data_IF_596380331261
#
_entry.id   IF_596380331261
#
_cell.length_a   1.000
_cell.length_b   1.000
_cell.length_c   1.000
_cell.angle_alpha   90.00
_cell.angle_beta   90.00
_cell.angle_gamma   90.00
#
_symmetry.space_group_name_H-M   'P 1'
#
loop_
_entity.id
_entity.type
_entity.pdbx_description
1 polymer ?
#
# COMPACT_ATOMS: atom_id res chain seq x y z
N UNK A 1 -13.73 -11.29 11.14
CA UNK A 1 -15.13 -10.83 10.98
C UNK A 1 -15.64 -12.09 9.91
N UNK A 2 -17.29 -12.36 10.83
CA UNK A 2 -17.98 -13.59 9.82
C UNK A 2 -18.87 -12.78 8.49
N UNK A 3 -19.37 -13.11 7.84
CA UNK A 3 -20.41 -12.75 7.26
C UNK A 3 -20.49 -11.10 6.95
N UNK A 4 -18.83 -11.01 5.74
CA UNK A 4 -18.39 -9.80 5.45
C UNK A 4 -18.99 -9.95 3.89
N UNK A 5 -19.44 -8.91 3.59
CA UNK A 5 -19.84 -8.80 1.86
C UNK A 5 -19.01 -7.79 1.30
N UNK A 6 -18.76 -8.40 -0.12
CA UNK A 6 -17.87 -7.13 -0.99
C UNK A 6 -18.37 -7.15 -2.38
N UNK A 7 -19.04 -6.32 -2.87
CA UNK A 7 -19.50 -5.68 -3.93
C UNK A 7 -18.02 -5.32 -4.96
N UNK A 8 -17.69 -5.92 -6.09
CA UNK A 8 -16.55 -5.39 -6.99
C UNK A 8 -16.89 -5.14 -8.56
N UNK A 9 -16.26 -4.26 -9.03
CA UNK A 9 -16.68 -3.95 -10.69
C UNK A 9 -15.60 -3.49 -10.82
N UNK A 10 -14.65 -4.10 -11.88
CA UNK A 10 -13.30 -4.25 -12.27
C UNK A 10 -13.37 -4.39 -13.91
N UNK A 11 -12.30 -3.16 -14.57
CA UNK A 11 -12.19 -3.06 -16.04
C UNK A 11 -10.68 -3.12 -16.22
N UNK A 12 -10.11 -3.75 -17.14
CA UNK A 12 -8.98 -3.27 -17.74
C UNK A 12 -8.79 -3.12 -19.14
N UNK A 13 -8.31 -2.50 -19.90
CA UNK A 13 -8.43 -1.85 -21.72
C UNK A 13 -6.89 -0.81 -21.82
N UNK A 14 -6.48 -1.05 -23.00
CA UNK A 14 -5.68 0.00 -23.66
C UNK A 14 -6.11 0.96 -23.99
N UNK A 15 -4.76 2.02 -23.79
CA UNK A 15 -5.24 3.39 -24.38
C UNK A 15 -3.42 4.01 -24.76
N UNK A 16 -3.99 3.64 -26.26
CA UNK A 16 -2.49 3.30 -26.84
C UNK A 16 -1.29 2.67 -26.35
N UNK A 17 -0.56 3.06 -25.72
CA UNK A 17 0.40 1.87 -25.69
C UNK A 17 0.60 1.34 -24.12
N UNK A 18 -0.24 2.38 -23.33
CA UNK A 18 -0.55 1.93 -22.02
C UNK A 18 -1.49 1.18 -21.24
N UNK A 19 -1.48 -0.33 -20.62
CA UNK A 19 -2.28 -1.05 -19.92
C UNK A 19 -3.04 -0.44 -18.74
N UNK A 20 -4.43 -0.23 -18.97
CA UNK A 20 -4.82 0.27 -17.48
C UNK A 20 -5.69 -0.09 -17.02
N UNK A 21 -5.67 -0.61 -15.72
CA UNK A 21 -6.55 -1.42 -14.52
C UNK A 21 -7.49 -0.51 -14.25
N UNK A 22 -8.60 -0.24 -14.06
CA UNK A 22 -9.62 -0.01 -12.86
C UNK A 22 -10.69 -0.81 -11.99
N UNK A 23 -10.94 -0.70 -10.73
CA UNK A 23 -11.56 -1.36 -9.84
C UNK A 23 -12.29 -0.21 -8.51
N UNK A 24 -13.43 -0.56 -8.51
CA UNK A 24 -14.62 0.20 -7.45
C UNK A 24 -15.04 -0.99 -6.83
N UNK A 25 -15.06 -0.99 -5.67
CA UNK A 25 -15.15 -2.12 -4.35
C UNK A 25 -16.05 -1.31 -3.41
N UNK A 26 -16.93 -2.11 -2.83
CA UNK A 26 -18.08 -1.86 -1.79
C UNK A 26 -18.40 -2.87 -0.53
N UNK A 27 -18.01 -2.40 0.60
CA UNK A 27 -17.66 -3.59 1.65
C UNK A 27 -19.12 -2.33 2.68
N UNK A 28 -20.51 -3.03 2.72
CA UNK A 28 -21.27 -2.54 3.70
C UNK A 28 -21.20 -2.74 4.82
N UNK A 29 -20.37 -3.46 5.03
CA UNK A 29 -20.05 -3.85 7.16
C UNK A 29 -18.15 -4.23 7.39
N UNK A 30 -17.59 -3.27 6.75
CA UNK A 30 -15.79 -3.43 7.13
C UNK A 30 -15.94 -3.78 8.10
N UNK A 31 -14.73 -3.97 8.83
CA UNK A 31 -14.45 -4.13 10.17
C UNK A 31 -13.56 -3.22 10.90
N UNK A 32 -13.89 -2.55 11.08
CA UNK A 32 -13.00 -1.31 12.12
C UNK A 32 -12.72 -1.08 13.63
N UNK A 33 -11.28 -2.00 13.86
CA UNK A 33 -11.04 -2.18 15.33
C UNK A 33 -10.98 -1.11 16.06
N UNK A 34 -11.59 -0.86 16.96
CA UNK A 34 -11.44 0.77 18.45
C UNK A 34 -10.43 0.31 19.31
N UNK A 35 -10.05 0.55 20.27
CA UNK A 35 -8.78 1.09 20.92
C UNK A 35 -8.95 -0.09 22.07
N UNK A 36 -7.79 -0.83 21.68
CA UNK A 36 -8.31 -2.60 22.70
C UNK A 36 -8.45 -1.91 24.19
N UNK A 37 -7.67 -0.88 24.70
CA UNK A 37 -7.67 -0.40 26.20
C UNK A 37 -9.18 -0.27 26.74
N UNK A 38 -9.68 0.50 25.43
CA UNK A 38 -11.44 1.23 25.72
C UNK A 38 -12.14 -0.25 26.63
N UNK A 39 -12.22 -1.15 26.03
CA UNK A 39 -13.31 -1.82 26.55
C UNK A 39 -12.53 -2.49 28.20
N UNK A 40 -11.57 -2.28 28.57
CA UNK A 40 -10.69 -2.58 29.81
C UNK A 40 -10.35 -1.53 30.54
N UNK A 41 -10.64 -0.57 30.30
CA UNK A 41 -10.23 0.83 30.56
C UNK A 41 -11.48 0.99 31.96
N UNK A 42 -12.56 0.35 31.46
CA UNK A 42 -13.55 0.81 32.69
C UNK A 42 -13.46 0.08 34.03
N UNK A 43 -12.89 -0.83 34.17
CA UNK A 43 -12.27 -1.55 35.36
C UNK A 43 -11.34 -1.26 35.79
N UNK A 44 -10.55 -0.26 35.24
CA UNK A 44 -9.67 0.56 35.90
C UNK A 44 -10.06 1.54 36.68
N UNK A 45 -11.04 2.75 35.98
CA UNK A 45 -11.34 3.63 36.04
C UNK A 45 -12.93 3.97 36.60
N UNK A 46 -14.06 2.70 36.43
CA UNK A 46 -14.59 2.93 37.05
C UNK A 46 -15.82 3.78 35.98
N UNK A 47 -15.84 3.98 35.04
CA UNK A 47 -16.02 4.69 34.20
C UNK A 47 -16.18 4.12 32.51
N UNK A 48 -17.77 3.59 32.64
CA UNK A 48 -18.19 2.69 31.64
C UNK A 48 -19.07 3.55 30.32
N UNK A 49 -18.91 2.66 29.26
CA UNK A 49 -19.68 3.39 28.34
C UNK A 49 -19.82 2.36 27.24
N UNK A 50 -20.36 2.17 26.02
CA UNK A 50 -21.24 0.96 25.45
C UNK A 50 -20.17 0.12 24.45
N UNK A 51 -18.79 0.58 25.16
CA UNK A 51 -18.11 -0.24 24.51
C UNK A 51 -17.27 -1.02 25.37
N UNK A 52 -17.61 -1.02 26.82
CA UNK A 52 -16.68 -1.48 27.85
C UNK A 52 -17.17 -3.03 27.91
N UNK A 53 -16.53 -3.52 28.28
CA UNK A 53 -16.89 -5.32 28.63
C UNK A 53 -17.58 -5.04 30.04
N UNK A 54 -18.44 -5.85 30.49
CA UNK A 54 -19.46 -5.71 31.89
C UNK A 54 -19.86 -7.60 32.21
N UNK A 55 -19.39 -7.84 31.45
CA UNK A 55 -19.72 -9.62 31.60
C UNK A 55 -18.53 -10.61 30.87
N UNK A 56 -19.19 -11.64 31.11
CA UNK A 56 -18.41 -13.10 30.57
C UNK A 56 -18.61 -13.35 28.74
N UNK A 57 -19.54 -11.98 28.64
CA UNK A 57 -20.15 -12.21 27.20
C UNK A 57 -19.04 -12.36 25.98
N UNK A 58 -19.48 -12.59 24.83
CA UNK A 58 -18.54 -11.88 23.64
C UNK A 58 -18.56 -10.44 23.10
N UNK A 59 -17.67 -10.23 23.21
CA UNK A 59 -17.22 -8.64 22.84
C UNK A 59 -16.71 -8.28 21.46
N UNK A 60 -17.30 -7.50 20.58
CA UNK A 60 -16.42 -7.25 19.59
C UNK A 60 -15.90 -5.88 20.12
N UNK A 61 -14.08 -6.69 19.84
CA UNK A 61 -13.43 -5.14 19.25
C UNK A 61 -12.98 -4.62 18.32
N UNK A 62 -14.59 -4.46 17.36
CA UNK A 62 -14.71 -3.42 16.18
C UNK A 62 -16.29 -3.13 15.82
N UNK A 63 -16.07 -2.07 15.16
CA UNK A 63 -17.47 -1.57 14.55
C UNK A 63 -17.59 -1.65 13.41
N UNK A 64 -19.07 -1.50 12.98
CA UNK A 64 -18.67 -2.02 11.12
C UNK A 64 -18.71 -0.11 10.21
N UNK A 65 -18.20 -0.14 9.66
CA UNK A 65 -18.31 0.82 8.90
C UNK A 65 -18.24 0.13 7.10
N UNK A 66 -19.49 1.20 6.73
CA UNK A 66 -19.06 1.22 5.36
C UNK A 66 -18.05 1.73 4.44
N UNK A 67 -18.14 1.21 3.82
CA UNK A 67 -16.46 1.29 3.10
C UNK A 67 -16.47 1.32 1.16
N UNK A 68 -16.21 2.38 0.46
CA UNK A 68 -15.81 2.81 -0.82
C UNK A 68 -14.47 2.41 -0.57
N UNK A 69 -14.14 1.85 -1.60
CA UNK A 69 -12.50 1.97 -2.43
C UNK A 69 -12.53 1.85 -4.15
N UNK A 70 -11.96 3.10 -4.10
CA UNK A 70 -10.82 3.24 -6.05
C UNK A 70 -9.74 2.66 -6.17
N UNK A 71 -9.43 2.30 -6.82
CA UNK A 71 -8.32 1.59 -7.72
C UNK A 71 -8.08 2.11 -8.92
N UNK A 72 -7.24 2.86 -9.58
CA UNK A 72 -6.71 2.63 -10.82
C UNK A 72 -4.98 2.22 -10.88
N UNK A 73 -5.01 1.46 -11.75
CA UNK A 73 -3.35 1.24 -12.36
C UNK A 73 -2.91 1.49 -13.63
N UNK A 74 -1.68 1.59 -14.14
CA UNK A 74 -1.12 2.22 -15.45
C UNK A 74 -0.18 1.25 -15.34
N UNK A 75 0.44 0.57 -16.67
CA UNK A 75 1.51 -0.11 -17.41
C UNK A 75 1.97 0.07 -18.02
N UNK A 76 3.09 1.05 -18.38
CA UNK A 76 3.72 1.57 -19.98
C UNK A 76 5.48 1.16 -19.64
N UNK A 77 5.73 0.56 -21.23
CA UNK A 77 6.34 -0.49 -21.15
C UNK A 77 7.35 0.51 -22.41
N UNK A 78 8.56 0.75 -22.35
CA UNK A 78 9.16 1.90 -23.35
C UNK A 78 10.31 1.01 -23.84
N UNK A 79 10.93 1.08 -24.92
CA UNK A 79 12.21 1.37 -25.00
C UNK A 79 12.75 2.43 -26.17
N UNK A 80 13.87 2.60 -26.66
CA UNK A 80 14.52 3.80 -27.11
C UNK A 80 14.08 4.62 -28.25
N UNK A 81 12.60 4.00 -29.13
CA UNK A 81 11.89 4.66 -30.32
C UNK A 81 10.53 5.37 -29.53
N UNK A 82 10.63 4.91 -28.27
CA UNK A 82 8.97 5.15 -27.71
C UNK A 82 9.25 6.84 -26.82
N UNK A 83 7.79 7.19 -26.65
CA UNK A 83 8.11 8.61 -25.79
C UNK A 83 8.93 8.63 -25.02
N UNK A 84 9.30 7.78 -24.18
CA UNK A 84 10.06 8.23 -22.55
C UNK A 84 11.52 7.11 -23.15
N UNK A 85 11.61 7.06 -24.54
CA UNK A 85 13.24 6.51 -24.82
C UNK A 85 13.93 6.87 -25.08
N UNK A 86 14.02 8.20 -24.28
CA UNK A 86 15.11 9.28 -23.99
C UNK A 86 15.56 8.44 -22.79
N UNK A 87 15.13 8.00 -21.72
CA UNK A 87 15.48 7.60 -20.78
C UNK A 87 16.64 6.29 -20.90
N UNK A 88 15.95 5.22 -21.11
CA UNK A 88 16.65 4.00 -21.61
C UNK A 88 18.30 4.61 -22.56
N UNK A 89 17.90 5.28 -23.52
CA UNK A 89 18.86 5.88 -24.25
C UNK A 89 19.75 6.36 -23.69
N UNK A 90 19.37 7.27 -22.73
CA UNK A 90 20.67 8.10 -22.04
C UNK A 90 21.16 7.49 -21.20
N UNK A 91 20.71 6.11 -20.46
CA UNK A 91 21.54 5.58 -19.24
C UNK A 91 22.15 4.47 -20.43
N UNK A 92 21.94 3.92 -21.66
CA UNK A 92 22.83 3.06 -22.19
C UNK A 92 22.09 1.50 -22.17
N UNK A 93 20.77 1.72 -21.62
CA UNK A 93 19.64 0.60 -21.74
C UNK A 93 19.19 0.08 -22.87
N UNK A 94 18.46 -1.12 -22.99
CA UNK A 94 17.75 -1.39 -23.83
C UNK A 94 16.11 -0.85 -23.72
N UNK A 95 15.56 -1.08 -22.54
CA UNK A 95 13.94 -0.62 -22.52
C UNK A 95 14.17 -0.15 -20.98
N UNK A 96 13.10 -0.03 -20.79
CA UNK A 96 12.08 -0.02 -19.38
C UNK A 96 10.68 -0.06 -19.25
N UNK A 97 10.25 0.22 -18.04
CA UNK A 97 8.64 -0.02 -17.47
C UNK A 97 8.53 1.01 -16.53
N UNK A 98 7.48 1.74 -16.78
CA UNK A 98 6.58 2.77 -15.88
C UNK A 98 5.33 1.88 -15.49
N UNK A 99 5.70 1.65 -13.75
CA UNK A 99 4.03 1.24 -13.36
C UNK A 99 3.42 2.49 -12.51
N UNK A 100 2.34 2.77 -12.77
CA UNK A 100 1.61 3.31 -11.45
C UNK A 100 0.49 2.62 -11.08
N UNK A 101 0.02 3.11 -9.42
CA UNK A 101 -1.10 3.12 -8.95
C UNK A 101 -1.62 3.99 -8.20
N UNK A 102 -2.83 4.07 -8.02
CA UNK A 102 -3.67 5.32 -7.30
C UNK A 102 -4.58 4.91 -6.55
N UNK A 103 -4.88 4.62 -4.69
CA UNK A 103 -6.18 4.25 -4.44
C UNK A 103 -6.64 5.06 -3.53
N UNK A 104 -7.75 5.59 -3.36
CA UNK A 104 -8.28 6.09 -2.33
C UNK A 104 -9.70 5.46 -1.83
N UNK A 105 -9.50 4.99 -0.69
CA UNK A 105 -10.86 4.76 0.48
C UNK A 105 -11.67 5.74 0.99
N UNK A 106 -12.94 5.77 0.68
CA UNK A 106 -13.80 6.13 2.10
C UNK A 106 -14.69 5.81 2.34
N UNK A 107 -14.90 5.89 4.05
CA UNK A 107 -15.94 5.54 5.11
C UNK A 107 -16.92 6.30 5.11
N UNK A 108 -17.90 5.95 4.83
CA UNK A 108 -19.44 6.85 4.61
C UNK A 108 -19.78 7.57 6.16
N UNK A 109 -20.15 6.47 6.91
CA UNK A 109 -20.27 6.41 8.52
C UNK A 109 -19.62 6.75 9.56
N UNK A 110 -18.17 6.78 9.19
CA UNK A 110 -16.80 7.20 10.30
C UNK A 110 -17.70 8.15 10.85
N UNK A 111 -17.39 7.67 12.43
CA UNK A 111 -17.36 8.74 13.33
C UNK A 111 -16.41 9.58 13.88
N UNK A 112 -16.18 10.99 13.31
CA UNK A 112 -15.52 12.40 13.47
C UNK A 112 -15.69 12.78 14.63
N UNK A 113 -16.68 12.57 15.64
CA UNK A 113 -16.79 13.48 17.07
C UNK A 113 -16.00 13.19 18.24
N UNK A 114 -15.27 11.91 17.85
CA UNK A 114 -14.89 10.97 18.99
C UNK A 114 -15.53 10.13 20.32
N UNK A 115 -16.95 10.07 19.28
CA UNK A 115 -17.55 9.15 20.31
C UNK A 115 -17.03 7.39 19.99
N UNK A 116 -17.12 7.23 18.67
CA UNK A 116 -16.56 5.83 18.57
C UNK A 116 -15.06 6.03 18.65
N UNK A 117 -14.29 4.96 20.34
CA UNK A 117 -12.77 5.09 20.26
C UNK A 117 -12.09 4.30 19.12
N UNK A 118 -12.31 4.58 17.78
CA UNK A 118 -11.24 4.26 17.21
C UNK A 118 -9.60 3.87 17.47
N UNK A 119 -8.69 3.29 17.29
CA UNK A 119 -7.56 3.06 17.14
C UNK A 119 -6.57 4.02 16.29
N UNK A 120 -5.75 4.43 16.73
CA UNK A 120 -4.78 5.46 16.11
C UNK A 120 -3.34 5.33 16.77
N UNK A 121 -2.32 5.31 16.40
CA UNK A 121 -1.32 5.43 17.42
C UNK A 121 -0.72 6.56 17.83
N UNK A 122 -1.27 7.44 17.69
CA UNK A 122 -1.09 9.28 18.34
C UNK A 122 -2.32 9.74 18.78
N UNK A 123 -3.67 8.56 18.93
CA UNK A 123 -5.18 8.75 19.67
C UNK A 123 -5.41 10.03 18.52
N UNK A 124 -5.33 10.15 17.55
CA UNK A 124 -5.95 11.46 16.66
C UNK A 124 -7.32 10.56 16.38
N UNK A 125 -8.40 11.46 15.72
CA UNK A 125 -9.46 10.84 14.93
C UNK A 125 -8.93 10.36 13.67
N UNK A 126 -9.29 9.23 13.00
CA UNK A 126 -8.77 9.13 11.60
C UNK A 126 -9.80 9.67 11.11
N UNK A 127 -9.72 9.97 8.76
CA UNK A 127 -10.02 10.58 8.39
C UNK A 127 -11.20 9.77 7.36
N UNK A 128 -12.24 10.32 7.13
CA UNK A 128 -13.52 9.78 6.65
C UNK A 128 -12.78 9.01 5.35
N UNK A 129 -12.15 10.09 4.78
CA UNK A 129 -11.22 9.70 3.01
C UNK A 129 -10.00 9.60 3.31
N UNK A 130 -9.15 8.41 2.95
CA UNK A 130 -7.92 8.97 2.24
C UNK A 130 -7.36 8.21 1.61
N UNK A 131 -5.88 8.94 0.97
CA UNK A 131 -5.37 8.14 -0.71
C UNK A 131 -4.38 8.01 -0.72
N UNK A 132 -3.83 7.53 -1.51
CA UNK A 132 -2.04 7.65 -2.06
C UNK A 132 -2.00 6.62 -2.87
N UNK A 133 -0.61 6.79 -3.44
CA UNK A 133 -0.05 5.88 -4.73
C UNK A 133 1.65 5.59 -4.68
N UNK A 134 1.34 4.50 -5.94
CA UNK A 134 2.51 4.08 -5.68
C UNK A 134 3.20 4.40 -7.04
N UNK A 135 4.32 4.37 -7.27
CA UNK A 135 5.03 4.40 -8.84
C UNK A 135 6.56 3.37 -8.62
N UNK A 136 6.62 2.83 -9.52
CA UNK A 136 7.48 1.99 -10.35
C UNK A 136 8.34 2.24 -11.13
N UNK A 137 9.83 2.55 -11.80
CA UNK A 137 10.36 2.50 -12.73
C UNK A 137 11.68 1.43 -12.69
N UNK A 138 11.56 0.71 -13.39
CA UNK A 138 12.67 -0.02 -13.93
C UNK A 138 13.49 -0.08 -14.97
N UNK A 139 14.81 -0.38 -15.10
CA UNK A 139 15.41 0.19 -16.25
C UNK A 139 16.33 -1.61 -16.80
N UNK A 140 15.81 -2.18 -17.83
CA UNK A 140 16.57 -3.15 -18.46
C UNK A 140 17.94 -2.91 -18.67
N UNK A 141 18.79 -4.36 -18.46
CA UNK A 141 20.14 -3.94 -19.36
C UNK A 141 20.39 -5.65 -19.40
N UNK A 142 19.87 -5.86 -20.65
CA UNK A 142 20.40 -7.62 -20.62
C UNK A 142 21.69 -7.73 -21.39
N UNK A 143 22.16 -9.26 -20.95
CA UNK A 143 23.13 -9.98 -21.35
C UNK A 143 24.73 -8.77 -20.69
N UNK A 144 24.68 -8.22 -19.51
CA UNK A 144 25.63 -7.54 -19.33
C UNK A 144 26.58 -7.89 -18.97
N UNK A 145 28.31 -7.26 -19.77
CA UNK A 145 29.69 -7.90 -19.75
C UNK A 145 29.67 -9.37 -20.56
N UNK A 146 28.33 -9.61 -21.64
CA UNK A 146 28.40 -10.87 -22.29
C UNK A 146 27.98 -12.41 -21.52
N UNK A 147 27.51 -12.02 -20.16
CA UNK A 147 26.95 -13.51 -19.60
C UNK A 147 26.22 -13.43 -19.49
N UNK A 148 24.70 -13.01 -20.45
CA UNK A 148 23.46 -13.74 -20.51
C UNK A 148 22.94 -13.20 -19.39
N UNK A 149 23.10 -12.52 -18.59
CA UNK A 149 22.85 -12.00 -17.38
C UNK A 149 21.54 -10.68 -17.88
N UNK A 150 20.52 -10.06 -16.91
CA UNK A 150 19.92 -9.45 -17.08
C UNK A 150 20.13 -8.57 -16.05
N UNK A 151 20.12 -7.79 -15.60
CA UNK A 151 19.91 -6.55 -14.59
C UNK A 151 18.99 -5.57 -14.88
N UNK A 152 18.14 -5.42 -13.79
CA UNK A 152 17.26 -3.90 -13.35
C UNK A 152 17.04 -3.58 -12.36
N UNK A 153 17.91 -2.49 -12.61
CA UNK A 153 17.75 -1.17 -11.30
C UNK A 153 16.01 -1.13 -11.61
N UNK A 154 15.68 -0.71 -9.97
CA UNK A 154 14.17 -0.76 -9.89
C UNK A 154 14.06 0.34 -8.88
N UNK A 155 13.29 1.80 -8.79
CA UNK A 155 12.99 2.35 -7.89
C UNK A 155 10.94 2.43 -8.10
N UNK A 156 10.74 1.82 -6.35
CA UNK A 156 9.56 2.11 -6.10
C UNK A 156 9.52 3.25 -5.52
N UNK A 157 8.47 3.93 -5.39
CA UNK A 157 8.22 5.29 -4.77
C UNK A 157 6.56 5.07 -4.27
N UNK A 158 6.16 4.89 -2.89
CA UNK A 158 4.89 5.00 -2.52
C UNK A 158 4.75 6.14 -1.34
N UNK A 159 3.97 6.71 -1.28
CA UNK A 159 3.27 8.22 -0.59
C UNK A 159 1.64 7.98 -0.62
N UNK A 160 1.33 7.68 1.07
CA UNK A 160 -0.11 8.22 1.48
C UNK A 160 0.15 9.63 1.18
N UNK A 161 -1.40 10.20 0.69
CA UNK A 161 -0.92 11.51 0.16
C UNK A 161 -1.85 12.29 1.29
N UNK A 162 -2.83 12.06 1.11
CA UNK A 162 -3.93 12.84 2.44
C UNK A 162 -4.93 11.87 2.97
N UNK A 163 -4.91 12.17 4.49
CA UNK A 163 -5.91 11.11 5.38
C UNK A 163 -5.17 10.17 5.96
N UNK A 164 -5.62 10.01 6.86
CA UNK A 164 -4.64 8.89 7.80
C UNK A 164 -6.43 7.76 8.25
N UNK A 165 -6.10 6.41 7.26
CA UNK A 165 -7.07 5.44 7.80
C UNK A 165 -7.75 5.28 8.91
N UNK A 166 -8.60 4.60 9.75
CA UNK A 166 -8.77 4.06 10.38
C UNK A 166 -7.99 2.61 10.49
N UNK A 167 -7.23 2.95 11.79
CA UNK A 167 -6.50 1.73 12.10
C UNK A 167 -4.86 2.06 11.63
N UNK A 168 -4.61 3.13 11.20
CA UNK A 168 -3.61 2.77 10.42
C UNK A 168 -3.35 2.27 9.27
N UNK A 169 -4.18 1.93 8.74
CA UNK A 169 -4.25 1.08 7.55
C UNK A 169 -5.66 1.38 6.53
N UNK A 170 -4.99 1.84 5.58
CA UNK A 170 -4.66 0.93 4.71
C UNK A 170 -3.35 2.45 4.54
N UNK A 171 -3.90 3.44 4.59
CA UNK A 171 -3.58 5.18 4.74
C UNK A 171 -3.12 5.59 6.12
N UNK A 172 -1.84 5.80 6.03
CA UNK A 172 -1.22 7.75 7.11
C UNK A 172 -0.85 8.55 6.81
N UNK A 173 -1.81 9.37 6.89
CA UNK A 173 -1.34 10.90 6.10
C UNK A 173 0.18 11.52 6.45
N UNK A 174 1.25 11.70 4.92
CA UNK A 174 2.59 11.75 4.50
C UNK A 174 3.28 10.73 4.56
N UNK A 175 3.03 9.45 4.85
CA UNK A 175 3.85 8.41 4.99
C UNK A 175 4.39 8.22 3.03
N UNK A 176 5.53 7.82 3.65
CA UNK A 176 6.52 7.73 2.72
C UNK A 176 7.12 6.34 2.92
N UNK A 177 7.50 5.83 1.32
CA UNK A 177 8.87 4.87 1.30
C UNK A 177 9.36 4.95 -0.10
N UNK A 178 10.64 4.41 -0.07
CA UNK A 178 11.51 4.30 -1.29
C UNK A 178 12.23 2.96 -1.33
N UNK A 179 11.88 2.19 -2.50
CA UNK A 179 12.47 1.46 -2.09
C UNK A 179 13.60 1.23 -3.40
N UNK A 180 14.78 1.25 -3.12
CA UNK A 180 16.08 1.18 -4.62
C UNK A 180 16.19 -0.36 -4.46
N UNK A 181 16.27 -1.02 -5.69
CA UNK A 181 16.19 -2.30 -5.94
C UNK A 181 17.61 -2.78 -7.21
N UNK A 182 18.02 -3.85 -7.13
CA UNK A 182 18.99 -4.16 -8.36
C UNK A 182 18.38 -5.32 -8.31
N UNK A 183 17.67 -5.94 -9.60
CA UNK A 183 17.35 -7.43 -9.52
C UNK A 183 18.08 -7.91 -10.91
N UNK A 184 18.38 -9.35 -10.48
CA UNK A 184 19.19 -9.92 -11.97
C UNK A 184 18.58 -11.02 -11.83
N UNK A 185 18.31 -11.40 -13.28
CA UNK A 185 17.73 -12.75 -14.65
C UNK A 185 19.17 -13.05 -14.98
N UNK A 186 19.12 -14.64 -14.67
CA UNK A 186 20.18 -15.76 -15.60
C UNK A 186 19.38 -16.77 -16.25
N UNK A 187 19.16 -16.92 -17.05
CA UNK A 187 19.07 -17.50 -18.25
C UNK A 187 17.01 -18.24 -17.59
N UNK A 188 16.53 -16.97 -17.17
CA UNK A 188 15.36 -17.44 -15.97
C UNK A 188 15.15 -18.79 -15.54
N UNK A 189 16.32 -19.11 -15.24
CA UNK A 189 16.65 -20.08 -14.44
C UNK A 189 17.02 -19.77 -12.97
N UNK A 190 18.37 -18.68 -12.67
CA UNK A 190 18.69 -17.21 -11.62
C UNK A 190 17.98 -16.65 -11.35
N UNK A 191 17.43 -16.31 -10.54
CA UNK A 191 16.79 -14.88 -10.03
C UNK A 191 16.96 -14.44 -9.16
N UNK A 192 17.17 -12.99 -8.78
CA UNK A 192 17.23 -12.36 -7.12
C UNK A 192 17.73 -10.83 -7.25
N UNK A 193 17.62 -10.58 -5.63
CA UNK A 193 18.04 -8.97 -5.85
C UNK A 193 18.23 -8.69 -4.48
N UNK A 194 19.28 -7.24 -4.53
CA UNK A 194 19.09 -6.20 -3.49
C UNK A 194 18.18 -5.35 -3.57
N UNK A 195 17.61 -5.21 -2.14
CA UNK A 195 16.76 -4.19 -2.14
C UNK A 195 17.01 -3.04 -0.94
N UNK A 196 17.13 -2.15 -1.15
CA UNK A 196 17.30 -0.99 0.39
C UNK A 196 16.26 -0.67 0.37
N UNK A 197 15.27 -0.04 1.72
CA UNK A 197 14.08 -0.10 1.81
C UNK A 197 14.26 0.93 2.68
N UNK A 198 13.94 2.21 2.50
CA UNK A 198 13.87 3.64 3.42
C UNK A 198 12.26 4.21 3.90
N UNK A 199 12.02 4.50 5.05
CA UNK A 199 10.70 4.81 5.33
C UNK A 199 10.69 6.24 6.32
N UNK A 200 9.82 6.76 5.98
CA UNK A 200 9.42 8.35 6.28
C UNK A 200 8.43 8.97 6.14
N UNK A 201 8.47 10.36 7.19
CA UNK A 201 6.48 11.15 7.05
C UNK A 201 5.48 10.35 7.78
N UNK A 202 4.49 10.84 8.09
CA UNK A 202 3.19 10.24 8.84
C UNK A 202 3.62 10.23 10.19
N UNK A 203 3.87 10.88 10.70
CA UNK A 203 4.45 11.05 12.23
C UNK A 203 4.23 9.90 12.98
N UNK A 204 3.73 9.85 14.28
CA UNK A 204 3.37 9.12 15.32
C UNK A 204 2.84 7.94 15.18
N UNK A 205 1.83 7.58 13.60
CA UNK A 205 0.96 7.07 12.85
C UNK A 205 1.83 6.14 12.30
N UNK A 206 3.05 6.81 11.54
CA UNK A 206 4.27 5.44 10.77
C UNK A 206 5.13 4.72 11.56
N UNK A 207 4.60 3.52 12.15
CA UNK A 207 5.59 2.25 12.52
C UNK A 207 6.15 2.05 12.11
N UNK A 208 6.67 2.32 11.02
CA UNK A 208 8.04 1.85 10.42
C UNK A 208 8.83 2.94 9.92
N UNK A 209 8.77 4.03 10.31
CA UNK A 209 9.46 4.94 10.25
C UNK A 209 10.91 5.01 10.75
N UNK A 210 11.19 4.25 11.23
CA UNK A 210 12.47 4.01 11.83
C UNK A 210 13.12 2.80 11.69
N UNK A 211 12.39 1.94 10.50
CA UNK A 211 12.82 0.59 10.24
C UNK A 211 13.46 0.19 8.50
N UNK A 212 13.94 1.70 8.43
CA UNK A 212 14.99 1.16 7.40
C UNK A 212 15.88 -0.55 7.03
N UNK A 213 15.75 -1.15 6.02
CA UNK A 213 16.35 -2.14 5.94
C UNK A 213 17.24 -2.23 4.53
N UNK A 214 18.21 -3.22 4.84
CA UNK A 214 18.86 -4.19 3.27
C UNK A 214 18.42 -5.71 3.76
N UNK A 215 17.37 -5.98 2.26
CA UNK A 215 17.52 -7.12 1.76
C UNK A 215 18.43 -7.65 0.66
N UNK A 216 17.95 -9.65 0.65
CA UNK A 216 18.43 -9.89 -0.70
C UNK A 216 18.11 -10.60 -0.64
N UNK A 217 17.93 -11.60 -2.37
CA UNK A 217 17.29 -12.84 -2.71
C UNK A 217 17.86 -13.58 -3.28
N UNK A 218 18.20 -14.99 -3.68
CA UNK A 218 18.44 -15.79 -4.63
C UNK A 218 17.38 -17.02 -4.85
N UNK A 219 16.88 -17.27 -5.87
CA UNK A 219 16.12 -18.68 -6.17
C UNK A 219 16.67 -18.68 -7.79
N UNK A 220 16.44 -20.49 -6.98
CA UNK A 220 16.63 -21.05 -8.69
C UNK A 220 15.57 -21.85 -9.13
N UNK A 221 14.87 -22.06 -10.21
CA UNK A 221 14.15 -23.09 -11.11
C UNK A 221 14.31 -23.95 -11.61
N UNK A 222 14.23 -25.11 -11.52
CA UNK A 222 14.55 -26.42 -12.47
C UNK A 222 13.54 -26.72 -13.89
#
# INVERSE_FOLDING_TARGET
>A
GEDKDLFGLSMNTMVGPVAVGAELSYRPNDSVAIDPTVPFGAAFSGQFNEFSVFDTGVHNGFVEEKKWQAHVNAIYTFSANDTLGFIPSSLGASDGYLLAEAVVTHYQDLDTSGQTPYFLPDYSLPDKTSWGYVAELGINYPNVFGSGITVTPQLDFYHDVNGTAPNALPFVEGRKSLTSSLLFNYRDRWKGGLQWVQYWGGGDNNLMADRDFLSGNISYSF
#
